data_IF_146141578863
#
_entry.id   IF_146141578863
#
_cell.length_a   1.000
_cell.length_b   1.000
_cell.length_c   1.000
_cell.angle_alpha   90.00
_cell.angle_beta   90.00
_cell.angle_gamma   90.00
#
_symmetry.space_group_name_H-M   'P 1'
#
loop_
_entity.id
_entity.type
_entity.pdbx_description
1 polymer ?
#
# COMPACT_ATOMS: atom_id res chain seq x y z
N UNK A 1 -10.51 -31.74 -48.39
CA UNK A 1 -11.22 -32.41 -49.27
C UNK A 1 -10.20 -34.02 -48.97
N UNK A 2 -10.77 -35.08 -49.28
CA UNK A 2 -10.73 -36.82 -48.84
C UNK A 2 -9.79 -36.69 -48.08
N UNK A 3 -10.58 -37.77 -47.01
CA UNK A 3 -10.01 -38.89 -45.50
C UNK A 3 -9.12 -39.63 -45.98
N UNK A 4 -8.27 -39.91 -45.13
CA UNK A 4 -7.38 -41.61 -45.37
C UNK A 4 -7.59 -42.29 -43.57
N UNK A 5 -8.43 -43.63 -43.88
CA UNK A 5 -9.15 -44.60 -42.93
C UNK A 5 -7.61 -45.37 -42.15
N UNK A 6 -7.73 -45.80 -41.43
CA UNK A 6 -7.80 -47.11 -40.75
C UNK A 6 -6.78 -47.50 -39.63
N UNK A 7 -7.63 -48.18 -38.35
CA UNK A 7 -7.58 -49.11 -37.47
C UNK A 7 -8.60 -48.88 -36.44
N UNK A 8 -9.43 -49.70 -36.17
CA UNK A 8 -10.03 -50.91 -36.20
C UNK A 8 -8.67 -51.60 -35.14
N UNK A 9 -8.87 -51.32 -33.94
CA UNK A 9 -8.68 -52.73 -32.97
C UNK A 9 -9.77 -52.85 -31.72
N UNK A 10 -11.65 -53.50 -32.30
CA UNK A 10 -12.71 -53.86 -30.75
C UNK A 10 -12.02 -54.16 -29.53
N UNK A 11 -11.92 -53.77 -28.03
CA UNK A 11 -12.44 -55.26 -27.32
C UNK A 11 -13.51 -54.41 -26.63
N UNK A 12 -15.00 -55.27 -27.06
CA UNK A 12 -16.19 -55.16 -26.80
C UNK A 12 -16.41 -55.20 -24.64
N UNK A 13 -17.18 -54.91 -24.11
CA UNK A 13 -17.95 -55.60 -22.77
C UNK A 13 -19.22 -54.41 -22.76
N UNK A 14 -19.86 -54.36 -23.36
CA UNK A 14 -21.05 -54.78 -23.36
C UNK A 14 -21.71 -54.70 -21.97
N UNK A 15 -23.07 -53.87 -21.71
CA UNK A 15 -23.69 -53.29 -21.01
C UNK A 15 -25.01 -52.54 -21.37
N UNK A 16 -25.60 -53.14 -22.48
CA UNK A 16 -27.04 -52.56 -22.95
C UNK A 16 -28.15 -52.76 -21.53
N UNK A 17 -29.05 -51.83 -21.68
CA UNK A 17 -29.70 -50.98 -22.13
C UNK A 17 -30.84 -50.04 -20.87
N UNK A 18 -32.00 -49.69 -21.60
CA UNK A 18 -32.50 -47.78 -22.08
C UNK A 18 -33.68 -47.34 -20.65
N UNK A 19 -33.75 -45.89 -20.81
CA UNK A 19 -35.14 -45.68 -20.26
C UNK A 19 -35.09 -44.43 -20.24
N UNK A 20 -36.13 -43.12 -21.33
CA UNK A 20 -35.88 -41.79 -21.39
C UNK A 20 -36.80 -41.39 -20.11
N UNK A 21 -36.59 -39.66 -19.89
CA UNK A 21 -37.56 -39.02 -19.03
C UNK A 21 -36.87 -37.76 -19.65
N UNK A 22 -37.37 -36.76 -19.94
CA UNK A 22 -37.32 -35.16 -19.96
C UNK A 22 -37.62 -34.49 -18.52
N UNK A 23 -37.08 -33.78 -18.14
CA UNK A 23 -37.29 -32.65 -17.65
C UNK A 23 -37.65 -32.67 -16.10
N UNK A 24 -36.50 -32.03 -15.20
CA UNK A 24 -36.47 -31.20 -14.12
C UNK A 24 -35.51 -30.94 -12.94
N UNK A 25 -35.41 -29.67 -12.64
CA UNK A 25 -34.07 -29.56 -12.11
C UNK A 25 -34.36 -30.06 -10.60
N UNK A 26 -33.30 -30.55 -9.97
CA UNK A 26 -33.70 -30.99 -8.80
C UNK A 26 -33.92 -29.73 -7.36
N UNK A 27 -34.85 -29.77 -6.40
CA UNK A 27 -35.22 -29.31 -5.92
C UNK A 27 -34.38 -28.07 -4.80
N UNK A 28 -34.13 -26.87 -4.52
CA UNK A 28 -32.75 -26.41 -3.68
C UNK A 28 -33.06 -27.02 -2.29
N UNK A 29 -32.17 -27.51 -1.56
CA UNK A 29 -31.93 -27.98 -0.87
C UNK A 29 -32.41 -27.04 0.75
N UNK A 30 -33.75 -27.39 2.05
CA UNK A 30 -33.68 -26.65 2.77
C UNK A 30 -32.97 -25.97 3.62
N UNK A 31 -31.10 -26.61 3.80
CA UNK A 31 -30.10 -25.49 3.53
C UNK A 31 -29.91 -24.42 3.10
N UNK A 32 -30.19 -24.60 1.47
CA UNK A 32 -29.89 -23.58 0.71
C UNK A 32 -30.88 -22.17 1.06
N UNK A 33 -32.05 -22.34 0.88
CA UNK A 33 -33.47 -22.24 1.05
C UNK A 33 -32.93 -21.19 2.65
N UNK A 34 -32.59 -21.89 3.67
CA UNK A 34 -32.00 -20.90 5.12
C UNK A 34 -31.04 -19.95 4.87
N UNK A 35 -30.01 -20.66 4.68
CA UNK A 35 -29.09 -19.65 4.19
C UNK A 35 -29.66 -17.98 3.27
N UNK A 36 -30.40 -18.45 2.23
CA UNK A 36 -30.53 -16.96 1.63
C UNK A 36 -31.70 -16.49 1.90
N UNK A 37 -32.62 -16.99 2.82
CA UNK A 37 -33.78 -15.93 4.00
C UNK A 37 -32.21 -15.31 4.70
N UNK A 38 -31.66 -15.85 5.08
CA UNK A 38 -30.56 -15.20 6.98
C UNK A 38 -29.72 -14.18 6.11
N UNK A 39 -29.70 -14.50 4.74
CA UNK A 39 -28.46 -13.63 4.04
C UNK A 39 -29.29 -12.07 3.28
N UNK A 40 -30.78 -12.42 2.67
CA UNK A 40 -31.73 -11.66 2.72
C UNK A 40 -32.16 -10.58 3.76
N UNK A 41 -32.69 -11.65 4.99
CA UNK A 41 -32.81 -10.15 6.16
C UNK A 41 -31.84 -9.69 6.24
N UNK A 42 -30.70 -9.92 6.57
CA UNK A 42 -29.14 -9.32 6.86
C UNK A 42 -29.17 -7.76 5.84
N UNK A 43 -29.49 -8.34 4.85
CA UNK A 43 -29.26 -7.41 3.68
C UNK A 43 -30.21 -6.38 3.73
N UNK A 44 -31.24 -6.72 3.76
CA UNK A 44 -32.61 -5.67 4.31
C UNK A 44 -32.07 -4.61 5.43
N UNK A 45 -31.82 -5.77 6.61
CA UNK A 45 -31.76 -4.88 7.93
C UNK A 45 -30.78 -3.87 7.69
N UNK A 46 -29.31 -4.21 7.14
CA UNK A 46 -28.40 -3.07 6.39
C UNK A 46 -28.85 -2.07 5.42
N UNK A 47 -29.63 -2.23 4.71
CA UNK A 47 -30.55 -1.09 3.76
C UNK A 47 -31.51 0.04 4.53
N UNK A 48 -32.12 -0.41 4.91
CA UNK A 48 -32.98 -0.19 6.24
C UNK A 48 -32.18 0.67 7.24
N UNK A 49 -31.28 0.20 8.12
CA UNK A 49 -29.98 1.16 8.44
C UNK A 49 -29.66 2.42 7.72
N UNK A 50 -29.23 2.26 6.21
CA UNK A 50 -28.71 3.38 5.61
C UNK A 50 -29.93 4.17 5.21
N UNK A 51 -31.02 3.97 5.05
CA UNK A 51 -31.81 4.85 4.51
C UNK A 51 -32.63 5.63 5.52
N UNK A 52 -32.55 4.95 6.83
CA UNK A 52 -32.80 6.02 8.49
C UNK A 52 -32.37 6.69 8.67
N UNK A 53 -30.66 6.41 8.00
CA UNK A 53 -29.61 7.71 8.29
C UNK A 53 -29.18 8.38 7.02
N UNK A 54 -29.81 7.95 6.35
CA UNK A 54 -29.99 9.01 4.66
C UNK A 54 -31.48 10.00 5.40
N UNK A 55 -32.21 9.64 5.95
CA UNK A 55 -33.67 10.23 6.14
C UNK A 55 -33.34 10.97 7.46
N UNK A 56 -32.40 10.78 8.47
CA UNK A 56 -32.21 11.31 9.32
C UNK A 56 -30.77 12.80 9.10
N UNK A 57 -30.39 12.36 7.80
CA UNK A 57 -29.08 13.64 7.59
C UNK A 57 -30.48 14.68 6.66
N UNK A 58 -30.88 13.75 5.90
CA UNK A 58 -32.24 14.79 5.24
C UNK A 58 -33.03 15.44 5.96
N UNK A 59 -33.47 15.09 7.56
CA UNK A 59 -34.29 15.96 8.29
C UNK A 59 -33.73 16.78 8.96
N UNK A 60 -31.82 16.59 9.09
CA UNK A 60 -31.35 17.63 9.62
C UNK A 60 -30.76 18.84 8.70
N UNK A 61 -31.45 18.74 7.32
CA UNK A 61 -31.19 19.55 6.01
C UNK A 61 -32.45 20.21 6.20
N UNK A 62 -33.47 19.83 6.47
CA UNK A 62 -34.99 20.47 6.73
C UNK A 62 -35.43 21.24 7.36
N UNK A 63 -34.78 20.70 8.87
CA UNK A 63 -35.40 21.79 10.22
C UNK A 63 -34.39 22.87 10.18
N UNK A 64 -33.44 23.16 9.31
CA UNK A 64 -32.63 24.13 9.70
C UNK A 64 -33.22 25.18 9.41
N UNK A 65 -34.31 26.27 10.42
CA UNK A 65 -35.27 27.53 10.19
C UNK A 65 -33.91 28.25 10.51
N UNK A 66 -33.89 29.83 9.88
CA UNK A 66 -32.94 30.68 10.44
C UNK A 66 -32.47 30.98 11.76
N UNK A 67 -31.41 30.85 12.08
CA UNK A 67 -30.92 31.65 13.19
C UNK A 67 -29.17 32.17 12.70
N UNK A 68 -28.78 33.34 12.45
CA UNK A 68 -27.48 34.03 12.18
C UNK A 68 -26.96 33.40 12.79
N UNK A 69 -26.05 32.69 13.01
CA UNK A 69 -24.69 32.30 13.69
C UNK A 69 -23.58 32.13 11.97
N UNK A 70 -22.60 32.96 12.17
CA UNK A 70 -21.61 33.21 11.06
C UNK A 70 -21.24 31.77 10.49
N UNK A 71 -21.61 31.51 8.92
CA UNK A 71 -21.53 30.61 8.88
C UNK A 71 -20.12 30.25 8.29
N UNK A 72 -18.87 30.28 9.10
CA UNK A 72 -17.51 30.17 8.26
C UNK A 72 -17.47 28.97 7.51
N UNK A 73 -17.14 29.67 6.02
CA UNK A 73 -17.24 28.53 5.07
C UNK A 73 -16.33 27.41 5.20
N UNK A 74 -16.64 25.81 5.40
CA UNK A 74 -16.18 24.52 5.38
C UNK A 74 -15.35 24.82 4.22
N UNK A 75 -14.36 25.48 4.13
CA UNK A 75 -13.12 25.56 3.30
C UNK A 75 -12.64 24.14 3.31
N UNK A 76 -12.65 23.38 1.73
CA UNK A 76 -12.32 22.23 1.58
C UNK A 76 -11.03 22.03 1.72
N UNK A 77 -10.72 21.93 3.05
CA UNK A 77 -9.09 21.85 2.71
C UNK A 77 -8.28 21.09 1.66
N UNK A 78 -8.38 21.72 0.53
CA UNK A 78 -7.28 20.62 -0.35
C UNK A 78 -5.71 20.83 -0.05
N UNK A 79 -5.50 19.37 0.37
CA UNK A 79 -3.73 19.25 0.66
C UNK A 79 -2.72 20.44 -0.12
N UNK A 80 -2.70 21.08 0.63
CA UNK A 80 -1.71 22.07 0.20
C UNK A 80 -0.42 21.21 -0.80
N UNK A 81 0.20 21.81 -2.38
CA UNK A 81 0.55 20.48 -3.06
C UNK A 81 2.22 21.95 -3.13
N UNK A 82 3.31 21.22 -3.25
CA UNK A 82 4.29 22.42 -3.46
C UNK A 82 4.95 22.48 -4.95
N UNK A 83 3.94 24.07 -5.71
CA UNK A 83 3.74 24.25 -7.08
C UNK A 83 5.41 25.13 -7.22
N UNK A 84 6.66 25.30 -6.47
CA UNK A 84 7.53 26.16 -6.62
C UNK A 84 9.16 25.35 -7.56
N UNK A 85 9.31 26.17 -8.90
CA UNK A 85 10.16 25.27 -9.60
C UNK A 85 11.64 25.07 -8.72
N UNK A 86 11.57 24.01 -7.60
CA UNK A 86 12.96 24.13 -7.05
C UNK A 86 13.76 22.95 -7.99
N UNK A 87 14.92 23.33 -8.52
CA UNK A 87 15.88 22.58 -9.24
C UNK A 87 15.95 21.02 -8.38
N UNK A 88 16.36 20.13 -9.09
CA UNK A 88 16.65 18.99 -8.59
C UNK A 88 17.84 19.21 -7.23
N UNK A 89 17.94 19.14 -6.05
CA UNK A 89 19.00 18.82 -4.88
C UNK A 89 19.06 19.98 -4.73
N UNK A 90 18.64 21.83 -5.24
CA UNK A 90 18.47 22.61 -4.27
C UNK A 90 17.81 22.65 -3.20
N UNK A 91 18.23 23.71 -2.16
CA UNK A 91 17.29 23.56 -0.93
C UNK A 91 15.82 23.95 -1.03
N UNK A 92 14.79 23.51 -0.52
CA UNK A 92 13.71 24.06 -0.60
C UNK A 92 13.50 25.41 -0.10
N UNK A 93 12.46 26.21 -1.17
CA UNK A 93 12.77 27.24 -0.85
C UNK A 93 11.46 27.79 0.07
N UNK A 94 11.71 28.43 1.42
CA UNK A 94 10.63 28.50 2.95
C UNK A 94 10.45 29.80 2.86
N UNK A 95 10.38 30.71 2.14
CA UNK A 95 10.20 32.35 1.98
C UNK A 95 8.63 32.89 1.76
N UNK A 96 8.14 31.94 1.29
CA UNK A 96 6.45 32.21 1.21
C UNK A 96 5.67 31.92 2.61
N UNK A 97 4.75 31.82 2.71
CA UNK A 97 3.48 32.21 3.57
C UNK A 97 3.12 30.46 3.05
N UNK A 98 3.25 30.05 5.18
CA UNK A 98 2.41 28.32 5.28
C UNK A 98 1.52 28.18 4.99
N UNK A 99 1.23 27.25 4.47
CA UNK A 99 -0.39 26.14 3.97
C UNK A 99 -0.90 26.57 5.49
N UNK A 100 -2.46 26.74 5.76
CA UNK A 100 -3.07 26.82 7.07
C UNK A 100 -3.32 25.20 6.91
N UNK A 101 -3.03 24.72 6.78
CA UNK A 101 -2.84 22.97 7.17
C UNK A 101 -1.82 22.36 6.48
N UNK A 102 -1.09 21.34 7.58
CA UNK A 102 -0.19 20.24 6.96
C UNK A 102 -0.40 19.18 6.06
N UNK A 103 0.47 18.79 4.93
CA UNK A 103 0.77 18.52 4.23
C UNK A 103 1.46 17.81 3.86
N UNK A 104 2.00 16.37 3.85
CA UNK A 104 3.37 15.68 3.96
C UNK A 104 3.55 15.52 2.60
N UNK A 105 2.80 15.89 1.49
CA UNK A 105 3.38 16.13 0.21
C UNK A 105 3.75 17.46 -0.15
N UNK A 106 3.63 18.60 0.50
CA UNK A 106 4.00 20.10 0.74
C UNK A 106 5.52 19.72 1.27
N UNK A 107 5.32 19.27 2.78
CA UNK A 107 6.23 19.25 3.96
C UNK A 107 7.63 18.57 3.09
N UNK A 108 7.69 17.26 2.61
CA UNK A 108 8.55 16.37 2.29
C UNK A 108 9.28 16.68 0.70
N UNK A 109 8.02 17.77 -0.22
CA UNK A 109 9.06 17.91 -1.05
C UNK A 109 10.64 18.98 -1.34
N UNK A 110 11.24 18.01 -2.19
CA UNK A 110 12.44 18.90 -2.56
C UNK A 110 13.95 18.67 -1.54
N UNK A 111 13.21 18.15 -0.32
CA UNK A 111 14.60 18.06 0.76
C UNK A 111 15.21 16.71 0.51
N UNK A 112 14.15 15.47 -0.10
CA UNK A 112 15.12 14.19 0.15
C UNK A 112 16.43 14.45 -0.94
N UNK A 113 16.35 15.14 -2.15
CA UNK A 113 17.22 15.37 -3.12
C UNK A 113 18.07 16.58 -2.79
N UNK A 114 17.79 17.11 -1.87
CA UNK A 114 19.00 18.36 -1.27
C UNK A 114 19.68 17.48 -0.68
N UNK A 115 19.19 16.34 0.33
CA UNK A 115 19.90 15.88 1.48
C UNK A 115 20.93 14.87 0.63
N UNK A 116 20.88 13.92 -0.19
CA UNK A 116 21.76 13.61 -1.42
C UNK A 116 22.43 14.32 -1.80
N UNK A 117 22.04 15.35 -2.45
CA UNK A 117 23.22 16.54 -2.91
C UNK A 117 24.24 16.40 -1.51
N UNK A 118 23.41 16.94 -0.78
CA UNK A 118 24.38 17.85 0.51
C UNK A 118 25.21 16.66 1.17
N UNK A 119 25.38 15.67 0.48
CA UNK A 119 26.00 14.12 1.22
C UNK A 119 25.68 14.17 2.24
N UNK A 120 24.58 14.67 3.12
CA UNK A 120 24.23 14.55 4.89
C UNK A 120 24.34 12.50 5.17
N UNK A 121 24.08 12.23 4.26
CA UNK A 121 24.21 10.39 4.37
C UNK A 121 25.49 9.81 4.51
N UNK A 122 26.44 11.12 4.44
CA UNK A 122 27.72 10.34 4.67
C UNK A 122 28.50 10.35 6.18
N UNK A 123 29.05 9.73 6.46
CA UNK A 123 29.71 9.28 7.83
C UNK A 123 30.58 10.72 8.43
N UNK A 124 30.84 11.79 7.69
CA UNK A 124 31.70 12.69 7.33
C UNK A 124 31.20 13.99 8.18
N UNK A 125 29.54 14.03 8.84
CA UNK A 125 29.26 15.33 8.95
C UNK A 125 30.18 15.78 10.19
N UNK A 126 30.48 17.17 9.54
CA UNK A 126 31.29 17.73 10.67
C UNK A 126 32.42 17.34 10.71
N UNK A 127 33.16 17.03 9.62
CA UNK A 127 34.88 16.54 9.05
C UNK A 127 35.17 16.09 7.79
N UNK A 128 36.67 16.40 7.99
CA UNK A 128 37.36 16.37 6.40
C UNK A 128 37.43 14.92 6.06
N UNK A 129 37.35 13.92 6.88
CA UNK A 129 37.52 12.44 6.64
C UNK A 129 36.82 11.71 7.31
N UNK A 130 35.88 10.90 6.67
CA UNK A 130 35.59 9.57 7.70
C UNK A 130 36.42 8.94 8.53
N UNK A 131 37.87 8.93 8.18
CA UNK A 131 38.74 8.10 9.25
C UNK A 131 39.52 8.84 10.55
N UNK A 132 38.66 9.98 10.52
CA UNK A 132 39.54 10.97 11.68
C UNK A 132 38.84 10.37 12.58
N UNK A 133 39.76 10.26 13.79
CA UNK A 133 39.43 10.24 15.00
C UNK A 133 38.49 11.12 15.48
N UNK A 134 36.92 10.32 16.09
CA UNK A 134 35.80 11.30 16.80
C UNK A 134 36.37 11.06 18.19
N UNK A 135 36.36 12.33 19.20
CA UNK A 135 36.48 11.86 20.87
C UNK A 135 34.79 12.01 21.28
N UNK A 136 33.88 12.04 20.39
CA UNK A 136 32.39 11.37 20.64
C UNK A 136 31.86 10.55 20.36
N UNK A 137 32.96 9.13 19.48
CA UNK A 137 32.95 8.26 19.05
C UNK A 137 32.41 7.89 17.77
N UNK A 138 32.16 6.79 18.07
CA UNK A 138 31.20 6.10 16.37
C UNK A 138 30.53 5.13 16.29
N UNK A 139 29.02 5.55 15.85
CA UNK A 139 27.70 4.67 16.00
C UNK A 139 27.62 4.42 14.45
N UNK A 140 27.08 2.77 14.25
CA UNK A 140 27.33 2.05 13.25
C UNK A 140 26.40 1.29 13.36
N UNK A 141 25.43 1.21 11.99
CA UNK A 141 24.10 0.16 12.43
C UNK A 141 24.18 -0.82 10.54
N UNK A 142 24.09 -1.62 10.96
CA UNK A 142 23.45 -2.50 8.96
C UNK A 142 21.79 -2.42 8.78
N UNK A 143 21.35 -1.93 7.94
CA UNK A 143 20.05 -2.07 7.40
C UNK A 143 19.86 -3.49 7.48
N UNK A 144 18.92 -4.48 7.83
CA UNK A 144 18.82 -5.94 7.92
C UNK A 144 18.31 -5.97 6.15
N UNK A 145 19.19 -5.96 5.16
CA UNK A 145 19.03 -6.12 3.71
C UNK A 145 17.50 -6.63 3.38
N UNK A 146 16.94 -5.68 3.09
CA UNK A 146 15.78 -6.59 2.33
C UNK A 146 15.86 -7.52 1.05
N UNK A 147 15.32 -8.07 1.09
CA UNK A 147 15.19 -9.38 -0.60
C UNK A 147 14.49 -8.96 -1.41
N UNK A 148 15.33 -8.62 -2.31
CA UNK A 148 15.03 -8.53 -3.75
C UNK A 148 13.67 -8.90 -4.44
N UNK A 149 12.71 -9.73 -4.01
CA UNK A 149 11.95 -10.15 -3.98
C UNK A 149 10.50 -9.50 -4.50
N UNK A 150 9.94 -8.54 -3.67
CA UNK A 150 8.85 -8.29 -3.34
C UNK A 150 8.83 -6.60 -3.00
N UNK A 151 7.58 -5.58 -3.33
CA UNK A 151 7.86 -4.38 -2.54
C UNK A 151 7.83 -4.56 -1.31
N UNK A 152 8.19 -2.94 -0.45
CA UNK A 152 8.64 -3.01 0.37
C UNK A 152 6.93 -2.15 1.28
N UNK A 153 6.77 -3.62 2.44
CA UNK A 153 5.48 -3.96 3.48
C UNK A 153 6.18 -3.09 4.63
N UNK A 154 4.78 -2.73 5.42
CA UNK A 154 4.79 -1.60 6.74
C UNK A 154 6.01 -2.03 8.03
N UNK A 155 6.26 -3.54 7.83
CA UNK A 155 7.27 -3.81 8.51
C UNK A 155 8.55 -3.45 8.04
N UNK A 156 9.04 -3.33 6.94
CA UNK A 156 10.22 -2.44 6.82
C UNK A 156 9.86 -0.69 7.28
N UNK A 157 8.98 -0.34 7.23
CA UNK A 157 8.83 1.32 7.32
C UNK A 157 9.17 0.74 8.74
N UNK A 158 8.48 0.29 9.77
CA UNK A 158 8.56 0.16 10.94
C UNK A 158 10.37 0.03 11.92
N UNK A 159 11.14 -0.72 10.96
CA UNK A 159 12.00 -1.24 11.20
C UNK A 159 13.06 0.29 10.77
N UNK A 160 12.86 0.59 9.64
CA UNK A 160 13.63 1.94 9.34
C UNK A 160 13.45 2.88 9.66
N UNK A 161 12.18 2.99 10.12
CA UNK A 161 12.18 3.81 10.85
C UNK A 161 12.83 4.52 12.07
N UNK A 162 12.36 3.33 12.85
CA UNK A 162 13.22 3.11 14.25
C UNK A 162 14.64 2.96 14.04
N UNK A 163 15.30 2.60 13.45
CA UNK A 163 16.56 2.95 12.72
C UNK A 163 17.01 4.22 12.33
N UNK A 164 16.46 5.07 11.55
CA UNK A 164 17.10 6.26 11.30
C UNK A 164 16.43 7.06 12.21
N UNK A 165 15.58 7.23 13.03
CA UNK A 165 15.42 7.81 14.64
C UNK A 165 16.69 7.80 15.39
N UNK A 166 16.97 6.32 15.91
CA UNK A 166 18.41 6.21 16.53
C UNK A 166 20.04 7.01 15.44
N UNK A 167 19.88 6.89 14.47
CA UNK A 167 20.93 7.35 13.58
C UNK A 167 21.20 8.65 13.42
N UNK A 168 19.70 9.28 13.61
CA UNK A 168 19.34 10.97 13.73
C UNK A 168 20.26 11.42 15.16
N UNK A 169 19.43 10.44 15.82
CA UNK A 169 19.74 11.17 17.04
C UNK A 169 21.44 11.00 17.71
N UNK A 170 22.33 9.65 17.57
CA UNK A 170 23.86 9.92 17.56
C UNK A 170 24.58 10.65 16.88
N UNK A 171 23.91 11.02 15.78
CA UNK A 171 24.22 12.15 14.56
C UNK A 171 24.58 13.25 15.57
N UNK A 172 23.58 13.94 15.51
CA UNK A 172 23.36 15.54 16.68
C UNK A 172 23.55 15.24 18.23
N UNK A 173 24.54 13.93 18.70
CA UNK A 173 25.00 14.07 20.16
C UNK A 173 26.91 14.55 19.29
N UNK A 174 26.94 14.36 17.89
CA UNK A 174 28.22 14.67 17.56
C UNK A 174 29.17 12.97 17.08
N UNK A 175 28.49 12.09 17.11
CA UNK A 175 29.03 10.81 17.02
C UNK A 175 29.52 10.83 15.44
N UNK A 176 30.05 10.18 14.93
CA UNK A 176 30.07 9.42 13.52
C UNK A 176 29.24 8.34 13.26
N UNK A 177 28.47 8.67 12.32
CA UNK A 177 27.63 8.01 11.98
C UNK A 177 27.23 7.11 10.67
N UNK A 178 27.10 5.68 10.90
CA UNK A 178 27.77 5.01 9.61
C UNK A 178 25.88 4.05 9.23
N UNK A 179 24.90 4.38 8.68
CA UNK A 179 23.68 3.50 8.64
C UNK A 179 24.21 3.04 7.13
N UNK A 180 24.30 1.70 7.34
CA UNK A 180 24.50 1.55 6.05
C UNK A 180 23.75 0.50 5.36
N UNK A 181 23.30 0.93 3.99
CA UNK A 181 22.29 0.24 3.53
C UNK A 181 22.81 -0.96 2.53
N UNK A 182 21.80 -1.91 2.46
CA UNK A 182 22.15 -2.98 1.40
C UNK A 182 20.92 -3.27 0.61
N UNK A 183 21.18 -4.91 -0.44
CA UNK A 183 19.91 -5.54 -0.64
C UNK A 183 19.91 -6.79 -0.05
N UNK A 184 19.46 -8.12 -0.04
CA UNK A 184 19.50 -8.80 -0.34
C UNK A 184 19.23 -9.91 -1.31
N UNK A 185 19.84 -11.06 -1.92
CA UNK A 185 19.76 -11.46 -3.21
C UNK A 185 18.61 -12.88 -3.29
N UNK A 186 18.82 -13.24 -2.18
CA UNK A 186 17.75 -13.83 -1.48
C UNK A 186 16.74 -15.34 -2.82
N UNK A 187 18.37 -15.75 -2.87
CA UNK A 187 18.02 -16.98 -3.59
C UNK A 187 16.81 -17.50 -4.40
N UNK A 188 16.55 -18.68 -3.22
CA UNK A 188 15.50 -19.19 -3.56
C UNK A 188 14.09 -18.68 -3.47
N UNK A 189 14.56 -17.42 -2.51
CA UNK A 189 12.69 -16.89 -2.41
C UNK A 189 12.64 -15.80 -3.99
N UNK A 190 13.82 -15.65 -4.62
CA UNK A 190 14.07 -14.73 -5.83
C UNK A 190 13.37 -15.97 -6.97
N UNK A 191 13.81 -16.80 -6.82
CA UNK A 191 13.47 -17.91 -8.05
C UNK A 191 12.24 -18.46 -8.00
N UNK A 192 11.72 -18.56 -6.72
CA UNK A 192 10.53 -18.90 -6.65
C UNK A 192 9.45 -17.68 -7.23
N UNK A 193 9.79 -16.91 -6.92
CA UNK A 193 8.80 -15.36 -7.92
C UNK A 193 9.37 -15.12 -8.94
N UNK A 194 10.69 -15.33 -9.62
CA UNK A 194 10.62 -15.18 -11.10
C UNK A 194 10.18 -16.75 -11.77
N UNK A 195 9.70 -17.64 -11.09
CA UNK A 195 9.51 -18.50 -11.70
C UNK A 195 7.43 -18.68 -11.97
N UNK A 196 6.56 -17.95 -10.59
CA UNK A 196 5.88 -17.71 -11.08
C UNK A 196 5.45 -16.71 -11.47
N UNK A 197 5.92 -15.48 -11.67
CA UNK A 197 5.71 -14.67 -12.82
C UNK A 197 5.80 -15.15 -14.17
N UNK A 198 7.01 -16.49 -14.33
CA UNK A 198 7.03 -16.78 -16.07
C UNK A 198 6.01 -17.58 -16.21
N UNK A 199 5.11 -18.05 -15.11
CA UNK A 199 4.26 -19.41 -15.33
C UNK A 199 2.82 -18.40 -15.82
N UNK A 200 2.78 -17.03 -15.58
CA UNK A 200 1.63 -16.41 -15.40
C UNK A 200 1.81 -15.27 -16.67
N UNK A 201 2.51 -15.50 -17.42
CA UNK A 201 3.14 -14.80 -18.98
C UNK A 201 2.49 -16.08 -20.03
#
# INVERSE_FOLDING_TARGET
MADIEAKMETQNSAGENPAGGEGSEPPKTEAQLKKEAKKREKLEKFKAKQEKEKLLKEKKAADGGEKKKEKKEKKERVAAVYDKPTKEGEKKDVSGDMPDAYSPQYVEAAWYSWWEKSGFFKPEYGRTKANEENPKGKFMLVIPPPNVTASLHLGHALTNSVQDAITRWHRMRGETTLWNPGCDHAGIATQVVVEKKLWRE
#
